data_IF_763972610100
#
_entry.id   IF_763972610100
#
_cell.length_a   1.000
_cell.length_b   1.000
_cell.length_c   1.000
_cell.angle_alpha   90.00
_cell.angle_beta   90.00
_cell.angle_gamma   90.00
#
_symmetry.space_group_name_H-M   'P 1'
#
loop_
_entity.id
_entity.type
_entity.pdbx_description
1 polymer ?
#
# COMPACT_ATOMS: atom_id res chain seq x y z
N UNK A 1 0.08 -6.40 -15.17
CA UNK A 1 0.21 -7.53 -14.17
C UNK A 1 -1.31 -7.20 -12.89
N UNK A 2 -1.67 -7.87 -12.25
CA UNK A 2 -2.37 -8.01 -11.30
C UNK A 2 -1.99 -7.41 -10.00
N UNK A 3 -2.44 -7.02 -9.19
CA UNK A 3 -2.54 -6.33 -8.07
C UNK A 3 -3.65 -6.46 -6.70
N UNK A 4 -3.32 -7.60 -5.89
CA UNK A 4 -4.24 -8.00 -4.79
C UNK A 4 -3.84 -7.45 -3.35
N UNK A 5 -4.65 -6.37 -3.13
CA UNK A 5 -4.45 -6.34 -1.33
C UNK A 5 -5.25 -7.43 -0.56
N UNK A 6 -5.06 -7.44 -0.28
CA UNK A 6 -5.79 -8.37 1.38
C UNK A 6 -5.98 -7.37 2.66
N UNK A 7 -7.56 -6.53 2.17
CA UNK A 7 -7.75 -5.77 3.04
C UNK A 7 -7.72 -6.18 4.40
N UNK A 8 -6.70 -5.97 5.58
CA UNK A 8 -6.59 -6.23 6.75
C UNK A 8 -7.25 -5.55 7.67
N UNK A 9 -8.05 -4.29 7.45
CA UNK A 9 -8.66 -3.58 8.41
C UNK A 9 -9.81 -3.15 8.54
N UNK A 10 -10.67 -2.60 9.57
CA UNK A 10 -11.93 -2.32 9.58
C UNK A 10 -12.67 -1.34 8.59
N UNK A 11 -13.21 -1.34 7.97
CA UNK A 11 -13.81 -0.01 7.31
C UNK A 11 -12.71 0.57 6.47
N UNK A 12 -13.24 2.05 5.88
CA UNK A 12 -11.69 2.42 5.22
C UNK A 12 -11.54 4.12 5.69
N UNK A 13 -11.01 4.31 6.84
CA UNK A 13 -10.52 5.53 7.03
C UNK A 13 -9.88 5.99 5.86
N UNK A 14 -9.84 7.62 6.10
CA UNK A 14 -9.46 8.84 4.83
C UNK A 14 -7.85 8.74 4.55
N UNK A 15 -7.29 7.94 5.19
CA UNK A 15 -5.94 7.82 4.62
C UNK A 15 -6.20 6.23 3.98
N UNK A 16 -6.62 5.40 4.00
CA UNK A 16 -6.41 4.53 2.73
C UNK A 16 -7.55 4.53 1.67
N UNK A 17 -8.72 5.15 1.84
CA UNK A 17 -9.21 5.88 0.65
C UNK A 17 -8.22 6.65 -0.24
N UNK A 18 -7.51 7.90 0.20
CA UNK A 18 -6.82 7.80 -0.52
C UNK A 18 -5.72 6.88 -0.98
N UNK A 19 -4.66 6.03 -0.54
CA UNK A 19 -4.10 5.17 -0.57
C UNK A 19 -4.56 4.46 -2.29
N UNK A 20 -5.94 3.98 -1.94
CA UNK A 20 -6.76 3.05 -2.34
C UNK A 20 -7.10 3.86 -3.53
N UNK A 21 -7.71 5.06 -3.89
CA UNK A 21 -7.89 5.59 -4.88
C UNK A 21 -6.10 6.14 -5.65
N UNK A 22 -5.57 6.51 -5.18
CA UNK A 22 -3.95 6.64 -5.80
C UNK A 22 -3.54 5.53 -6.52
N UNK A 23 -3.70 4.47 -6.20
CA UNK A 23 -3.51 2.67 -6.56
C UNK A 23 -4.05 2.14 -7.90
N UNK A 24 -5.41 2.83 -7.41
CA UNK A 24 -6.28 2.49 -8.72
C UNK A 24 -5.78 3.87 -10.23
N UNK A 25 -5.51 4.87 -9.57
CA UNK A 25 -5.22 5.70 -10.91
C UNK A 25 -3.96 5.41 -11.33
N UNK A 26 -3.11 4.80 -10.91
CA UNK A 26 -1.63 4.34 -10.98
C UNK A 26 -1.93 3.09 -11.98
N UNK A 27 -2.87 1.68 -11.24
CA UNK A 27 -2.58 0.71 -11.77
C UNK A 27 -3.80 0.34 -13.28
N UNK A 28 -4.75 1.48 -12.48
CA UNK A 28 -5.98 1.04 -13.54
C UNK A 28 -6.86 -0.10 -13.23
N UNK A 29 -7.98 0.51 -12.67
CA UNK A 29 -9.29 -0.35 -12.03
C UNK A 29 -9.32 -1.83 -12.72
N UNK A 30 -8.94 -2.21 -13.35
CA UNK A 30 -9.01 -3.77 -14.00
C UNK A 30 -7.91 -4.30 -13.91
N UNK A 31 -6.50 -3.40 -12.85
CA UNK A 31 -5.85 -4.94 -12.43
C UNK A 31 -5.49 -4.74 -11.00
N UNK A 32 -6.66 -3.79 -10.33
CA UNK A 32 -6.64 -3.89 -9.15
C UNK A 32 -7.81 -4.71 -8.08
N UNK A 33 -7.54 -5.53 -7.52
CA UNK A 33 -8.77 -6.33 -6.15
C UNK A 33 -7.91 -6.11 -4.90
N UNK A 34 -9.34 -5.72 -4.13
CA UNK A 34 -9.02 -6.07 -2.66
C UNK A 34 -9.80 -6.89 -2.60
N UNK A 35 -9.24 -7.75 -1.77
CA UNK A 35 -9.97 -9.10 -1.26
C UNK A 35 -10.16 -9.20 0.55
N UNK A 36 -10.75 -10.27 0.75
CA UNK A 36 -10.87 -10.67 2.25
C UNK A 36 -11.60 -9.81 3.31
N UNK A 37 -12.51 -8.59 2.61
CA UNK A 37 -12.97 -7.56 2.91
C UNK A 37 -14.23 -8.42 3.68
N UNK A 38 -14.50 -7.70 5.09
CA UNK A 38 -15.08 -8.89 5.97
C UNK A 38 -16.68 -9.60 5.29
N UNK A 39 -17.29 -10.36 5.90
CA UNK A 39 -17.93 -11.08 5.09
C UNK A 39 -19.70 -10.33 5.00
N UNK A 40 -19.80 -9.52 6.17
CA UNK A 40 -21.18 -9.01 6.20
C UNK A 40 -20.95 -7.19 4.94
N UNK A 41 -19.53 -7.39 4.37
CA UNK A 41 -19.53 -5.83 4.03
C UNK A 41 -20.43 -5.97 2.55
N UNK A 42 -21.19 -5.16 2.21
CA UNK A 42 -21.73 -4.63 0.78
C UNK A 42 -21.32 -3.42 0.17
N UNK A 43 -21.67 -3.51 -1.30
CA UNK A 43 -21.35 -2.21 -1.81
C UNK A 43 -21.69 -1.00 -1.24
N UNK A 44 -22.68 -0.80 0.05
CA UNK A 44 -23.24 0.35 0.57
C UNK A 44 -22.15 0.87 1.45
N UNK A 45 -21.03 -0.54 2.48
CA UNK A 45 -20.04 0.44 3.33
C UNK A 45 -18.64 0.57 2.28
N UNK A 46 -18.63 0.34 0.83
CA UNK A 46 -17.44 0.78 0.35
C UNK A 46 -17.99 2.23 0.09
N UNK A 47 -16.61 3.16 0.45
CA UNK A 47 -16.65 4.42 -0.04
C UNK A 47 -16.96 4.88 -1.67
N UNK A 48 -17.65 5.63 -1.53
CA UNK A 48 -18.47 6.06 -2.73
C UNK A 48 -17.47 6.44 -3.27
N UNK A 49 -16.32 7.55 -3.41
CA UNK A 49 -15.17 7.93 -4.09
C UNK A 49 -14.37 6.26 -4.85
N UNK A 50 -14.24 5.28 -4.32
CA UNK A 50 -13.58 4.22 -4.69
C UNK A 50 -14.41 3.36 -5.51
N UNK A 51 -15.75 3.19 -5.30
CA UNK A 51 -17.01 2.71 -6.50
C UNK A 51 -17.22 3.31 -7.65
N UNK A 52 -17.16 5.30 -7.48
CA UNK A 52 -17.11 6.07 -8.52
C UNK A 52 -15.45 5.58 -9.85
N UNK A 53 -14.36 5.43 -9.26
CA UNK A 53 -13.29 4.38 -9.74
C UNK A 53 -13.45 3.66 -10.07
N UNK A 54 -14.03 2.64 -9.87
CA UNK A 54 -14.78 1.11 -10.43
C UNK A 54 -14.03 0.15 -9.60
N UNK A 55 -13.75 0.78 -8.55
CA UNK A 55 -12.73 -0.23 -7.52
C UNK A 55 -13.23 -1.64 -7.69
N UNK A 56 -12.56 -3.27 -7.36
CA UNK A 56 -13.37 -4.47 -7.51
C UNK A 56 -12.68 -4.63 -5.93
N UNK A 57 -13.85 -5.37 -5.79
CA UNK A 57 -13.83 -6.10 -4.76
C UNK A 57 -13.98 -7.55 -4.17
N UNK A 58 -13.83 -7.72 -3.38
CA UNK A 58 -14.47 -9.21 -2.72
C UNK A 58 -14.66 -9.84 -1.21
N UNK A 59 -15.72 -10.25 -0.53
CA UNK A 59 -15.49 -10.77 0.53
C UNK A 59 -14.85 -12.20 0.74
N UNK A 60 -14.15 -12.78 -0.71
CA UNK A 60 -13.39 -13.99 -1.09
C UNK A 60 -11.95 -13.84 -0.60
N UNK A 61 -11.41 -14.86 0.26
CA UNK A 61 -9.71 -14.57 0.07
C UNK A 61 -9.33 -14.69 -1.19
N UNK A 62 -7.69 -13.86 -1.54
CA UNK A 62 -7.19 -13.90 -2.53
C UNK A 62 -6.58 -15.37 -3.16
N UNK A 63 -6.77 -16.38 -2.76
CA UNK A 63 -7.47 -17.90 -3.18
C UNK A 63 -7.75 -18.05 -3.96
N UNK A 64 -9.05 -17.49 -3.72
CA UNK A 64 -10.36 -17.66 -4.44
C UNK A 64 -10.40 -16.72 -5.81
N UNK A 65 -9.21 -15.97 -6.06
CA UNK A 65 -9.34 -15.39 -7.12
C UNK A 65 -9.18 -15.87 -8.28
N UNK A 66 -10.03 -16.13 -9.83
CA UNK A 66 -9.95 -16.62 -11.02
C UNK A 66 -8.82 -16.24 -11.60
N UNK A 67 -7.69 -17.29 -11.73
CA UNK A 67 -6.45 -17.43 -12.30
C UNK A 67 -5.35 -17.43 -11.67
N UNK A 68 -5.63 -17.09 -10.11
CA UNK A 68 -4.38 -16.80 -8.98
C UNK A 68 -4.16 -18.66 -8.26
N UNK A 69 -2.86 -18.72 -8.95
CA UNK A 69 -2.75 -20.09 -8.35
C UNK A 69 -0.98 -20.11 -7.51
N UNK A 70 -0.91 -20.81 -6.73
CA UNK A 70 0.03 -20.46 -5.58
C UNK A 70 1.99 -20.41 -6.32
N UNK A 71 1.76 -20.76 -7.57
CA UNK A 71 3.06 -20.57 -8.22
C UNK A 71 3.13 -19.91 -9.09
N UNK A 72 2.23 -18.66 -9.34
CA UNK A 72 2.00 -17.27 -10.24
C UNK A 72 1.95 -16.21 -9.86
N UNK A 73 2.38 -16.22 -7.98
CA UNK A 73 1.72 -15.15 -6.93
C UNK A 73 3.04 -15.39 -6.40
N UNK A 74 3.17 -14.00 -5.71
CA UNK A 74 4.60 -13.34 -5.59
C UNK A 74 3.61 -12.21 -4.06
N UNK A 75 4.01 -13.11 -2.76
CA UNK A 75 3.18 -12.06 -1.76
C UNK A 75 4.71 -11.31 -1.84
N UNK A 76 4.29 -9.93 -1.53
CA UNK A 76 5.50 -8.85 -1.34
C UNK A 76 5.13 -8.85 0.29
N UNK A 77 6.65 -9.40 0.90
CA UNK A 77 6.59 -9.39 2.34
C UNK A 77 8.13 -9.13 2.77
N UNK A 78 8.16 -7.81 3.89
CA UNK A 78 9.25 -7.32 4.50
C UNK A 78 10.19 -8.58 5.32
N UNK A 79 9.68 -9.43 5.38
CA UNK A 79 10.24 -10.51 6.25
C UNK A 79 10.91 -11.45 5.15
N UNK A 80 10.84 -11.19 3.99
CA UNK A 80 11.33 -12.51 2.63
C UNK A 80 12.94 -12.20 2.74
N UNK A 81 13.31 -13.32 2.41
CA UNK A 81 15.05 -13.30 2.09
C UNK A 81 15.55 -12.59 0.52
N UNK A 82 14.32 -12.86 -0.17
CA UNK A 82 14.52 -12.50 -1.51
C UNK A 82 14.22 -11.35 -1.94
N UNK A 83 14.68 -10.19 -2.52
CA UNK A 83 14.17 -9.01 -3.16
C UNK A 83 13.62 -9.45 -4.23
N UNK A 84 12.39 -8.49 -4.38
CA UNK A 84 11.87 -8.37 -5.86
C UNK A 84 12.88 -8.37 -6.88
N UNK A 85 12.58 -8.90 -8.27
CA UNK A 85 13.36 -8.38 -9.66
C UNK A 85 12.81 -8.26 -10.97
N UNK A 86 13.53 -7.92 -11.71
CA UNK A 86 12.46 -7.25 -12.66
C UNK A 86 12.15 -8.71 -13.83
N UNK A 87 12.99 -9.76 -13.67
CA UNK A 87 12.63 -11.33 -13.84
C UNK A 87 11.77 -11.84 -13.40
N UNK A 88 11.18 -11.23 -12.03
CA UNK A 88 10.29 -12.26 -11.56
C UNK A 88 8.78 -12.05 -12.20
N UNK A 89 8.94 -11.18 -13.37
CA UNK A 89 7.83 -10.80 -13.97
C UNK A 89 7.47 -11.38 -15.20
N UNK A 90 8.73 -12.42 -15.28
CA UNK A 90 7.97 -14.06 -15.94
C UNK A 90 7.15 -15.17 -15.44
N UNK A 91 7.58 -14.89 -13.63
CA UNK A 91 7.11 -16.11 -12.83
C UNK A 91 5.79 -15.97 -12.47
N UNK A 92 5.49 -14.49 -12.19
CA UNK A 92 4.36 -14.04 -11.37
C UNK A 92 3.32 -13.72 -12.14
N UNK A 93 2.29 -13.77 -12.21
CA UNK A 93 1.02 -12.99 -12.61
C UNK A 93 0.20 -11.98 -11.64
N UNK A 94 0.14 -12.31 -10.60
CA UNK A 94 -0.46 -11.40 -9.51
C UNK A 94 0.31 -11.60 -7.87
N UNK A 95 0.47 -10.42 -7.57
CA UNK A 95 1.29 -9.35 -6.57
C UNK A 95 0.36 -9.65 -5.63
N UNK A 96 0.62 -10.16 -4.11
CA UNK A 96 -0.49 -10.09 -3.32
C UNK A 96 0.44 -8.77 -2.27
N UNK A 97 -0.17 -8.07 -1.59
CA UNK A 97 -0.05 -7.23 -0.43
C UNK A 97 -0.73 -7.15 0.57
N UNK A 98 -0.15 -7.41 1.55
CA UNK A 98 -0.91 -7.37 2.75
C UNK A 98 -1.32 -5.98 3.19
N UNK A 99 -2.83 -5.65 3.20
CA UNK A 99 -3.21 -4.18 3.36
C UNK A 99 -3.06 -3.87 4.80
N UNK A 100 -2.01 -3.52 4.85
CA UNK A 100 -2.04 -2.64 6.49
C UNK A 100 -1.16 -0.94 6.36
N UNK A 101 -2.24 0.00 7.31
CA UNK A 101 -1.69 1.17 8.08
C UNK A 101 -0.35 0.74 8.49
N UNK A 102 1.30 1.06 8.47
CA UNK A 102 2.32 0.44 8.82
C UNK A 102 2.23 1.06 10.69
N UNK A 103 1.88 0.55 11.10
CA UNK A 103 2.09 0.50 12.84
C UNK A 103 3.67 0.96 13.13
N UNK A 104 3.73 1.94 14.02
CA UNK A 104 5.17 1.96 14.49
C UNK A 104 4.66 1.70 16.54
N UNK A 105 5.49 -0.02 16.42
CA UNK A 105 6.21 -0.57 16.03
C UNK A 105 5.67 -1.43 15.05
N UNK A 106 5.98 -1.74 14.07
CA UNK A 106 5.83 -2.77 12.67
C UNK A 106 5.23 -4.05 13.27
N UNK A 107 4.05 -4.06 12.83
CA UNK A 107 3.08 -5.54 13.18
C UNK A 107 3.71 -6.59 11.71
N UNK A 108 3.83 -7.90 11.96
CA UNK A 108 3.99 -8.71 10.95
C UNK A 108 2.92 -9.34 10.60
N UNK A 109 1.65 -8.57 10.00
CA UNK A 109 0.41 -9.19 9.52
C UNK A 109 0.76 -10.18 8.37
N UNK A 110 1.42 -9.39 7.56
CA UNK A 110 1.66 -10.56 6.20
C UNK A 110 2.42 -11.92 6.44
N UNK A 111 3.20 -11.83 7.81
CA UNK A 111 3.23 -13.33 7.78
C UNK A 111 2.14 -14.28 8.28
N UNK A 112 0.55 -13.79 8.50
CA UNK A 112 -0.51 -14.28 8.18
C UNK A 112 -0.50 -14.72 7.07
N UNK A 113 -0.30 -14.07 6.33
CA UNK A 113 -0.74 -14.82 4.31
C UNK A 113 0.37 -15.83 4.08
N UNK A 114 1.95 -15.10 4.25
CA UNK A 114 2.87 -16.06 4.42
C UNK A 114 2.69 -17.25 4.82
N UNK A 115 2.28 -17.81 6.00
CA UNK A 115 2.23 -19.07 6.89
C UNK A 115 0.96 -19.70 6.01
N UNK A 116 -0.14 -19.02 5.98
CA UNK A 116 -1.76 -19.75 5.58
C UNK A 116 -1.80 -19.90 4.39
N UNK A 117 -0.92 -19.48 2.84
CA UNK A 117 -0.92 -19.56 1.67
C UNK A 117 0.27 -19.83 1.08
N UNK A 118 1.49 -19.99 1.91
CA UNK A 118 3.05 -20.36 1.34
C UNK A 118 3.68 -19.70 -0.17
N UNK A 119 2.73 -18.23 -0.42
CA UNK A 119 2.99 -17.98 -1.35
C UNK A 119 4.70 -17.58 -1.27
N UNK A 120 5.19 -17.31 -2.68
CA UNK A 120 6.88 -16.95 -2.80
C UNK A 120 6.63 -15.60 -2.44
N UNK A 121 7.78 -15.46 -1.44
CA UNK A 121 7.46 -14.19 -0.89
C UNK A 121 9.01 -13.59 -1.65
N UNK A 122 9.01 -11.95 -2.00
CA UNK A 122 10.04 -11.00 -2.06
C UNK A 122 9.79 -9.98 -1.61
N UNK A 123 10.80 -9.59 -1.31
CA UNK A 123 11.08 -8.11 -0.26
C UNK A 123 10.89 -7.00 -1.39
N UNK A 124 10.57 -5.47 -0.66
CA UNK A 124 11.06 -4.27 -1.08
C UNK A 124 11.94 -3.61 -0.68
N UNK A 125 13.10 -4.12 -0.25
CA UNK A 125 14.09 -3.26 0.54
C UNK A 125 14.16 -3.71 1.61
N UNK A 126 15.00 -2.94 2.90
CA UNK A 126 14.94 -3.47 4.17
C UNK A 126 13.92 -2.60 5.10
N UNK A 127 13.50 -1.38 4.44
CA UNK A 127 12.63 -0.41 4.91
C UNK A 127 11.41 -0.58 4.70
N UNK A 128 10.04 -0.25 5.36
CA UNK A 128 8.49 -0.05 5.49
C UNK A 128 8.58 1.17 4.24
N UNK A 129 7.34 0.30 3.56
CA UNK A 129 6.69 1.56 2.45
C UNK A 129 5.05 1.44 3.04
N UNK A 130 4.64 2.79 2.83
CA UNK A 130 2.74 2.60 2.45
C UNK A 130 2.68 1.69 1.56
N UNK A 131 0.96 1.15 1.84
CA UNK A 131 1.00 0.43 0.45
C UNK A 131 0.53 0.84 -1.11
N UNK A 132 0.60 1.96 -1.39
CA UNK A 132 0.68 2.65 -2.44
C UNK A 132 2.23 2.57 -2.99
N UNK A 133 3.24 3.07 -2.30
CA UNK A 133 4.00 2.86 -2.35
C UNK A 133 5.36 1.72 -2.84
N UNK A 134 4.53 0.78 -2.36
CA UNK A 134 5.36 -1.00 -2.41
C UNK A 134 4.44 -1.20 -3.91
N UNK A 135 3.30 -0.83 -3.99
CA UNK A 135 2.44 -1.24 -5.21
C UNK A 135 3.17 -0.35 -6.23
N UNK A 136 3.74 0.93 -6.09
CA UNK A 136 4.40 1.74 -7.06
C UNK A 136 5.83 1.00 -7.53
N UNK A 137 6.26 0.58 -6.15
CA UNK A 137 7.69 0.23 -6.52
C UNK A 137 7.94 -1.20 -7.10
N UNK A 138 7.32 -2.06 -6.56
CA UNK A 138 6.71 -3.21 -7.59
C UNK A 138 6.36 -2.82 -9.32
N UNK A 139 5.52 -2.30 -9.31
CA UNK A 139 5.31 -1.50 -11.20
C UNK A 139 6.87 -1.44 -11.65
N UNK A 140 7.34 -0.38 -11.13
CA UNK A 140 8.66 0.11 -11.45
C UNK A 140 9.69 -1.25 -11.69
N UNK A 141 9.68 -2.22 -11.49
CA UNK A 141 10.76 -3.47 -10.90
C UNK A 141 9.65 -4.18 -12.31
N UNK A 142 8.84 -4.36 -11.76
CA UNK A 142 8.02 -5.40 -12.93
C UNK A 142 7.43 -5.03 -14.38
N UNK A 143 7.17 -3.86 -14.26
CA UNK A 143 6.78 -3.20 -15.34
C UNK A 143 7.83 -2.16 -16.20
N UNK A 144 8.43 -1.53 -15.31
CA UNK A 144 9.40 -0.31 -16.06
C UNK A 144 10.68 -1.17 -16.26
N UNK A 145 10.76 -2.31 -15.69
CA UNK A 145 12.14 -3.14 -15.60
C UNK A 145 13.31 -2.39 -14.93
N UNK A 146 12.88 -1.61 -14.02
CA UNK A 146 13.99 -0.98 -13.42
C UNK A 146 14.66 -2.36 -12.45
N UNK A 147 15.63 -1.83 -11.93
CA UNK A 147 16.15 -2.74 -10.71
C UNK A 147 15.87 -1.89 -9.00
N UNK A 148 15.65 -2.23 -8.15
CA UNK A 148 15.64 -1.65 -7.18
C UNK A 148 16.20 -0.57 -6.75
N UNK A 149 17.71 -1.01 -7.05
CA UNK A 149 18.50 0.15 -6.84
C UNK A 149 18.91 1.26 -7.69
N UNK A 150 18.12 1.23 -8.96
CA UNK A 150 17.79 2.61 -9.57
C UNK A 150 16.44 3.40 -9.53
N UNK A 151 16.20 2.80 -8.39
CA UNK A 151 14.54 3.52 -7.73
C UNK A 151 15.01 5.04 -7.12
N UNK A 152 14.56 6.19 -7.25
CA UNK A 152 15.43 7.26 -6.32
C UNK A 152 13.79 7.35 -4.97
N UNK A 153 14.45 7.02 -3.84
CA UNK A 153 13.78 6.93 -2.66
C UNK A 153 14.61 7.95 -1.63
N UNK A 154 13.03 8.22 -0.40
CA UNK A 154 13.47 9.23 0.37
C UNK A 154 13.09 8.27 1.88
N UNK A 155 14.33 7.93 2.53
CA UNK A 155 13.48 7.59 3.90
C UNK A 155 13.07 8.41 4.91
N UNK A 156 12.29 7.68 5.46
CA UNK A 156 11.59 8.86 6.85
C UNK A 156 11.71 10.43 6.67
N UNK A 157 10.72 10.86 5.23
CA UNK A 157 10.40 12.41 5.06
C UNK A 157 10.24 13.01 5.97
N UNK A 158 10.58 14.20 6.35
CA UNK A 158 10.08 15.61 6.93
C UNK A 158 8.60 16.51 6.24
N UNK A 159 7.75 16.53 6.77
CA UNK A 159 6.54 16.79 6.03
C UNK A 159 6.53 18.32 7.03
N UNK A 160 6.75 19.26 6.72
CA UNK A 160 6.87 20.58 6.96
C UNK A 160 5.48 21.31 6.80
N UNK A 161 4.77 21.73 7.54
CA UNK A 161 3.06 22.39 7.46
C UNK A 161 3.42 24.06 7.32
N UNK A 162 4.50 24.44 8.46
CA UNK A 162 4.91 25.60 8.42
C UNK A 162 6.16 25.87 9.14
N UNK A 163 6.57 27.02 9.84
CA UNK A 163 7.90 27.27 9.90
C UNK A 163 8.34 26.53 11.63
N UNK A 164 7.17 26.17 12.19
CA UNK A 164 7.28 25.58 13.44
C UNK A 164 7.07 23.91 13.62
N UNK A 165 6.02 23.52 12.78
CA UNK A 165 5.17 22.18 12.67
C UNK A 165 5.37 21.46 11.16
N UNK A 166 6.05 20.27 11.62
CA UNK A 166 6.47 18.89 11.08
C UNK A 166 5.87 17.81 11.40
N UNK A 167 5.86 17.05 10.96
CA UNK A 167 5.39 15.79 10.71
C UNK A 167 6.47 14.80 9.87
N UNK A 168 7.53 13.66 10.80
CA UNK A 168 8.39 12.72 10.09
C UNK A 168 7.06 11.67 9.59
N UNK A 169 7.55 10.90 8.69
CA UNK A 169 6.56 9.76 8.28
C UNK A 169 7.10 8.97 8.69
N UNK A 170 7.11 7.64 9.00
CA UNK A 170 7.78 6.15 9.48
C UNK A 170 7.88 5.45 8.34
N UNK A 171 7.91 5.85 7.08
CA UNK A 171 7.88 4.81 5.67
C UNK A 171 8.99 5.72 4.73
N UNK A 172 9.75 4.56 3.58
CA UNK A 172 10.60 4.84 2.80
C UNK A 172 9.15 5.01 1.72
N UNK A 173 9.47 6.66 0.59
CA UNK A 173 8.82 6.65 -0.42
C UNK A 173 9.53 7.04 -1.87
N UNK A 174 8.75 6.75 -2.38
CA UNK A 174 9.25 7.01 -4.41
C UNK A 174 9.54 8.50 -4.64
N UNK A 175 11.11 9.07 -4.74
CA UNK A 175 11.03 10.57 -5.59
C UNK A 175 10.49 10.53 -7.10
N UNK A 176 9.40 11.71 -6.93
CA UNK A 176 9.19 12.34 -8.51
C UNK A 176 10.36 12.41 -8.90
N UNK A 177 10.52 12.95 -10.33
CA UNK A 177 11.61 13.77 -11.07
C UNK A 177 12.12 15.41 -10.42
N UNK A 178 10.88 15.53 -9.85
CA UNK A 178 11.65 16.84 -8.89
C UNK A 178 11.91 16.68 -7.45
N UNK A 179 12.21 15.38 -7.42
CA UNK A 179 12.71 14.89 -6.05
C UNK A 179 12.02 15.14 -4.23
N UNK A 180 10.58 15.21 -4.98
CA UNK A 180 9.51 15.44 -4.08
C UNK A 180 9.19 14.19 -3.76
N UNK A 181 8.71 13.46 -2.00
CA UNK A 181 8.04 12.27 -2.15
C UNK A 181 6.33 12.34 -2.80
N UNK A 182 6.35 11.09 -3.55
CA UNK A 182 4.86 10.66 -4.17
C UNK A 182 3.97 10.48 -2.78
N UNK A 183 3.08 11.23 -2.62
CA UNK A 183 1.97 11.10 -1.77
C UNK A 183 0.77 11.40 -2.50
N UNK A 184 -0.05 9.75 -2.35
CA UNK A 184 -1.84 10.54 -2.64
C UNK A 184 -1.80 11.58 -2.64
N UNK A 185 -2.83 12.32 -3.69
CA UNK A 185 -3.33 13.61 -3.76
C UNK A 185 -4.70 13.21 -2.48
N UNK A 186 -4.48 14.36 -2.02
CA UNK A 186 -5.01 14.70 -0.47
C UNK A 186 -4.42 14.60 0.62
N UNK A 187 -3.23 13.46 0.83
CA UNK A 187 -2.57 12.94 1.72
C UNK A 187 -1.81 14.02 2.94
N UNK A 188 -1.25 15.04 1.75
CA UNK A 188 -0.81 16.24 2.71
C UNK A 188 -1.67 16.76 3.50
N UNK A 189 -2.86 17.27 3.08
CA UNK A 189 -4.11 18.08 3.67
C UNK A 189 -4.52 17.27 4.99
N UNK A 190 -4.39 15.50 4.95
CA UNK A 190 -4.98 14.54 5.43
C UNK A 190 -3.91 15.21 6.83
N UNK A 191 -2.61 14.75 6.33
CA UNK A 191 -1.59 14.68 7.75
C UNK A 191 -1.62 16.58 8.17
N UNK A 192 -1.88 17.45 7.70
CA UNK A 192 -1.90 18.66 8.11
C UNK A 192 -2.95 18.53 9.02
N UNK A 193 -4.20 18.55 9.20
CA UNK A 193 -5.31 18.29 9.85
C UNK A 193 -5.17 17.78 10.83
N UNK A 194 -4.65 16.49 10.98
CA UNK A 194 -4.22 15.63 12.19
C UNK A 194 -3.30 16.06 12.94
N UNK A 195 -2.29 16.94 12.35
CA UNK A 195 -1.99 17.78 13.18
C UNK A 195 -2.31 18.51 14.31
N UNK A 196 -2.78 19.32 13.56
CA UNK A 196 -3.70 20.85 13.75
C UNK A 196 -4.73 20.25 15.09
N UNK A 197 -5.10 19.15 14.51
CA UNK A 197 -6.34 18.61 15.94
C UNK A 197 -5.67 18.15 17.33
N UNK A 198 -4.14 17.40 17.04
CA UNK A 198 -3.20 17.14 18.13
C UNK A 198 -3.10 18.15 18.89
N UNK A 199 -3.28 19.00 18.38
CA UNK A 199 -2.27 20.40 19.35
C UNK A 199 -4.21 20.82 20.35
N UNK A 200 -4.92 20.95 19.18
CA UNK A 200 -6.20 21.56 20.07
C UNK A 200 -6.62 20.84 21.10
N UNK A 201 -6.58 19.56 21.42
CA UNK A 201 -6.48 18.46 21.91
C UNK A 201 -5.76 18.78 23.33
N UNK A 202 -4.64 18.96 23.04
CA UNK A 202 -3.69 19.06 23.93
C UNK A 202 -3.73 20.53 24.67
N UNK A 203 -3.96 21.73 24.08
CA UNK A 203 -4.89 23.17 24.71
C UNK A 203 -6.21 23.17 25.40
N UNK A 204 -6.77 22.04 25.40
CA UNK A 204 -8.49 21.80 25.86
C UNK A 204 -8.01 20.98 27.02
N UNK A 205 -6.45 20.46 27.43
CA UNK A 205 -6.57 19.40 29.11
C UNK A 205 -6.28 20.44 29.74
N UNK A 206 -5.92 22.08 29.73
CA UNK A 206 -5.49 23.02 30.21
C UNK A 206 -6.52 23.43 30.97
#
# INVERSE_FOLDING_TARGET
MKYVIEHMEEGFSEWVILEYTQIIKEVGKENLILTSLPSAVTEADIPKRLLDLGLQWTTKECVEIEGLEKNNVCLLDPAAETELTPEDSEKFDFFVFGGILGSHPRIDRTGILRRKYGFAGRRLGALQMTTDTAIRTTQKIIEDKKSFEDIKFIDYPEIRYNKHESTEMPFRYILNDEGIPILPEGMLELIRKDAEQSIDDLLMEE
#
